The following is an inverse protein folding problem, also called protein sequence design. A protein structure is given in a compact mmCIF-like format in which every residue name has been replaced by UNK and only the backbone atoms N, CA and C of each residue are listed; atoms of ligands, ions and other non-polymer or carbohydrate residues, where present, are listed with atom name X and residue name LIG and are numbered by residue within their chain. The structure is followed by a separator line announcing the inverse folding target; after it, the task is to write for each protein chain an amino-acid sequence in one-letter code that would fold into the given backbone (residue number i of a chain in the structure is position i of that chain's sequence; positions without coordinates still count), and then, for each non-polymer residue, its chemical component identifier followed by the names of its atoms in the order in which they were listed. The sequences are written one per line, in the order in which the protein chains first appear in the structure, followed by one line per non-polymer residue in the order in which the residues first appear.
data_IF_588312717465
#
_entry.id   IF_588312717465
#
_cell.length_a   1.000
_cell.length_b   1.000
_cell.length_c   1.000
_cell.angle_alpha   90.00
_cell.angle_beta   90.00
_cell.angle_gamma   90.00
#
_symmetry.space_group_name_H-M   'P 1'
#
loop_
_entity.id
_entity.type
_entity.pdbx_description
1 polymer ?
#
# COMPACT_ATOMS: atom_id res chain seq x y z
N UNK A 1 20.73 -22.86 -32.51
CA UNK A 1 21.89 -23.26 -31.59
C UNK A 1 22.07 -21.70 -30.55
N UNK A 2 21.85 -21.42 -29.66
CA UNK A 2 21.99 -20.30 -28.88
C UNK A 2 23.02 -20.85 -28.05
N UNK A 3 24.44 -20.07 -27.99
CA UNK A 3 25.32 -20.60 -27.34
C UNK A 3 25.24 -20.78 -25.72
N UNK A 4 25.65 -21.76 -24.88
CA UNK A 4 25.06 -21.58 -23.37
C UNK A 4 25.49 -20.37 -23.51
N UNK A 5 24.66 -19.64 -22.91
CA UNK A 5 24.90 -18.28 -21.86
C UNK A 5 25.55 -18.19 -20.84
N UNK A 6 27.14 -17.85 -20.78
CA UNK A 6 27.87 -18.01 -19.74
C UNK A 6 26.67 -16.95 -18.73
N UNK A 7 26.53 -17.68 -17.24
CA UNK A 7 25.76 -17.20 -16.44
C UNK A 7 26.70 -15.72 -15.83
N UNK A 8 26.01 -14.72 -16.13
CA UNK A 8 26.56 -13.57 -15.86
C UNK A 8 26.69 -13.44 -14.23
N UNK A 9 27.76 -12.83 -13.70
CA UNK A 9 28.11 -13.08 -12.40
C UNK A 9 27.45 -12.38 -11.63
N UNK A 10 26.73 -12.52 -10.30
CA UNK A 10 25.87 -12.18 -9.60
C UNK A 10 25.97 -10.56 -9.47
N UNK A 11 27.17 -10.37 -9.08
CA UNK A 11 27.50 -8.71 -8.96
C UNK A 11 26.86 -8.32 -10.32
N UNK A 12 27.06 -8.39 -11.39
CA UNK A 12 26.44 -7.64 -12.56
C UNK A 12 25.33 -7.84 -12.71
N UNK A 13 24.77 -9.19 -12.15
CA UNK A 13 23.00 -9.21 -12.19
C UNK A 13 22.41 -8.15 -11.08
N UNK A 14 23.07 -8.18 -10.19
CA UNK A 14 22.65 -6.82 -8.90
C UNK A 14 22.91 -5.40 -9.60
N UNK A 15 23.81 -4.70 -10.18
CA UNK A 15 24.32 -3.78 -10.50
C UNK A 15 23.42 -3.27 -11.53
N UNK A 16 23.21 -4.42 -12.82
CA UNK A 16 21.90 -4.41 -13.48
C UNK A 16 20.22 -3.89 -13.52
N UNK A 17 20.09 -4.98 -12.17
CA UNK A 17 19.11 -5.08 -11.65
C UNK A 17 18.39 -3.61 -10.73
N UNK A 18 19.79 -3.11 -10.25
CA UNK A 18 19.63 -1.69 -9.63
C UNK A 18 19.39 -0.84 -10.77
N UNK A 19 20.29 -0.62 -11.15
CA UNK A 19 19.96 0.31 -12.96
C UNK A 19 18.92 0.19 -13.15
N UNK A 20 18.32 -0.74 -13.79
CA UNK A 20 16.84 -0.60 -14.36
C UNK A 20 15.97 -0.57 -13.19
N UNK A 21 15.55 -0.83 -11.87
CA UNK A 21 14.86 -0.27 -11.37
C UNK A 21 14.96 1.51 -11.21
N UNK A 22 15.99 1.70 -11.23
CA UNK A 22 16.21 3.58 -11.43
C UNK A 22 15.55 3.99 -12.60
N UNK A 23 15.42 2.78 -13.71
CA UNK A 23 14.88 3.94 -14.91
C UNK A 23 13.27 3.58 -14.83
N UNK A 24 13.11 2.33 -14.84
CA UNK A 24 11.70 1.76 -14.26
C UNK A 24 10.76 3.63 -13.45
N UNK A 25 11.55 3.77 -12.02
CA UNK A 25 11.20 4.84 -11.69
C UNK A 25 11.30 6.15 -12.23
N UNK A 26 11.94 6.41 -13.13
CA UNK A 26 12.03 7.67 -13.82
C UNK A 26 11.22 7.82 -14.94
N UNK A 27 11.10 6.31 -16.02
CA UNK A 27 9.95 6.14 -16.34
C UNK A 27 8.89 6.20 -15.73
N UNK A 28 8.70 6.01 -14.62
CA UNK A 28 7.34 5.90 -13.90
C UNK A 28 6.96 7.75 -13.90
N UNK A 29 8.29 8.24 -13.46
CA UNK A 29 7.66 9.77 -12.90
C UNK A 29 7.45 10.17 -14.14
N UNK A 30 7.79 10.14 -15.78
CA UNK A 30 7.29 10.58 -17.19
C UNK A 30 5.88 10.45 -17.26
N UNK A 31 5.60 8.75 -17.07
CA UNK A 31 3.97 8.82 -17.12
C UNK A 31 3.35 9.43 -15.73
N UNK A 32 3.61 9.61 -14.94
CA UNK A 32 3.01 10.37 -13.69
C UNK A 32 2.52 11.90 -14.37
N UNK A 33 3.76 12.07 -14.51
CA UNK A 33 3.76 13.87 -15.30
C UNK A 33 2.49 14.23 -16.34
N UNK A 34 2.43 13.06 -17.51
CA UNK A 34 1.66 13.10 -18.67
C UNK A 34 0.18 12.58 -18.10
N UNK A 35 -0.02 11.66 -17.03
CA UNK A 35 -1.39 11.05 -16.57
C UNK A 35 -2.00 12.90 -16.10
N UNK A 36 -0.83 13.78 -15.06
CA UNK A 36 -1.28 14.95 -14.45
C UNK A 36 -1.91 15.69 -15.76
N UNK A 37 -0.91 16.15 -17.19
CA UNK A 37 -1.42 16.85 -18.34
C UNK A 37 -2.59 16.89 -18.57
N UNK A 38 -2.83 15.31 -19.04
CA UNK A 38 -3.58 14.82 -19.33
C UNK A 38 -5.05 15.09 -18.50
N UNK A 39 -5.30 14.87 -17.07
CA UNK A 39 -6.15 14.63 -16.18
C UNK A 39 -6.44 16.79 -16.09
N UNK A 40 -5.59 17.27 -15.95
CA UNK A 40 -5.92 18.85 -15.78
C UNK A 40 -6.77 19.42 -17.14
N UNK A 41 -6.40 18.54 -18.42
CA UNK A 41 -6.93 18.98 -19.75
C UNK A 41 -8.10 18.35 -19.70
N UNK A 42 -8.67 17.79 -18.96
CA UNK A 42 -9.91 16.82 -18.74
C UNK A 42 -9.90 15.71 -20.08
N UNK A 43 -8.39 15.03 -20.27
CA UNK A 43 -8.46 14.73 -21.94
C UNK A 43 -9.21 12.93 -22.38
N UNK A 44 -9.99 12.44 -20.51
CA UNK A 44 -11.02 11.79 -20.72
C UNK A 44 -12.02 12.12 -21.18
N UNK A 45 -12.43 13.38 -21.27
CA UNK A 45 -13.93 13.83 -21.79
C UNK A 45 -14.18 13.19 -23.75
N UNK A 46 -12.77 13.18 -24.18
CA UNK A 46 -12.96 12.61 -25.82
C UNK A 46 -13.58 11.78 -25.99
N UNK A 47 -13.46 10.71 -25.30
CA UNK A 47 -13.95 9.41 -24.90
C UNK A 47 -15.07 9.19 -24.28
N UNK A 48 -15.87 9.99 -23.97
CA UNK A 48 -16.85 9.81 -23.04
C UNK A 48 -16.79 9.64 -21.18
N UNK A 49 -15.59 9.22 -20.96
CA UNK A 49 -15.61 8.85 -19.27
C UNK A 49 -15.39 9.93 -18.55
N UNK A 50 -16.32 9.21 -16.99
CA UNK A 50 -16.26 10.18 -16.55
C UNK A 50 -15.07 11.26 -15.51
N UNK A 51 -13.66 10.45 -15.54
CA UNK A 51 -12.57 10.65 -15.29
C UNK A 51 -11.10 9.98 -15.55
N UNK A 52 -10.25 10.70 -15.27
CA UNK A 52 -9.06 10.13 -15.74
C UNK A 52 -8.79 8.69 -15.56
N UNK A 53 -8.77 8.13 -13.85
CA UNK A 53 -8.78 7.11 -14.07
C UNK A 53 -9.67 5.84 -14.68
N UNK A 54 -10.63 5.69 -14.81
CA UNK A 54 -11.42 5.08 -15.71
C UNK A 54 -10.78 5.03 -16.95
N UNK A 55 -10.40 5.98 -17.28
CA UNK A 55 -9.41 6.49 -19.00
C UNK A 55 -7.90 5.08 -18.85
N UNK A 56 -7.46 5.26 -18.10
CA UNK A 56 -6.12 4.58 -17.63
C UNK A 56 -6.82 2.83 -17.06
N UNK A 57 -7.75 2.92 -16.29
CA UNK A 57 -8.24 1.61 -16.37
C UNK A 57 -8.72 0.69 -17.39
N UNK A 58 -9.66 1.40 -18.56
CA UNK A 58 -9.54 1.14 -19.81
C UNK A 58 -8.45 1.14 -20.91
N UNK A 59 -7.33 2.23 -20.62
CA UNK A 59 -6.72 1.97 -21.92
C UNK A 59 -5.47 1.88 -21.53
N UNK A 60 -4.64 1.44 -20.03
CA UNK A 60 -3.65 1.20 -19.94
C UNK A 60 -3.33 -0.12 -18.68
N UNK A 61 -4.67 -1.06 -18.80
CA UNK A 61 -5.19 -2.35 -18.13
C UNK A 61 -4.76 -1.97 -16.40
N UNK A 62 -4.76 -0.89 -16.13
CA UNK A 62 -4.97 -0.69 -14.52
C UNK A 62 -5.86 -0.87 -13.66
N UNK A 63 -5.70 -1.38 -12.88
CA UNK A 63 -7.06 -1.57 -11.45
C UNK A 63 -7.38 -0.13 -11.47
N UNK A 64 -8.50 -0.18 -10.97
CA UNK A 64 -9.46 1.15 -10.36
C UNK A 64 -8.55 1.73 -9.42
N UNK A 65 -8.41 0.68 -8.32
CA UNK A 65 -6.97 1.40 -6.95
C UNK A 65 -5.79 1.92 -8.09
N UNK A 66 -5.66 0.98 -8.58
CA UNK A 66 -4.01 1.59 -8.86
C UNK A 66 -4.03 2.87 -9.86
N UNK A 67 -5.01 3.23 -10.88
CA UNK A 67 -5.09 4.58 -11.55
C UNK A 67 -5.80 5.69 -10.64
N UNK A 68 -6.60 5.11 -9.80
CA UNK A 68 -6.86 6.24 -8.69
C UNK A 68 -5.83 7.18 -7.78
N UNK A 69 -4.64 5.56 -7.57
CA UNK A 69 -3.45 6.29 -6.76
C UNK A 69 -2.07 7.29 -7.88
N UNK A 70 -2.31 6.39 -9.26
CA UNK A 70 -1.43 6.71 -10.07
C UNK A 70 -1.65 8.40 -10.23
N UNK A 71 -3.09 8.71 -10.29
CA UNK A 71 -4.18 10.27 -10.50
C UNK A 71 -3.85 11.12 -9.29
N UNK A 72 -3.39 10.47 -8.40
CA UNK A 72 -3.74 11.23 -6.73
C UNK A 72 -1.76 11.90 -6.69
N UNK A 73 -0.98 10.64 -6.55
CA UNK A 73 0.03 10.84 -7.06
C UNK A 73 1.19 12.29 -7.79
N UNK A 74 0.56 11.75 -8.93
CA UNK A 74 0.51 12.96 -10.17
C UNK A 74 0.58 14.22 -9.61
N UNK A 75 -0.75 14.23 -9.36
CA UNK A 75 -1.35 15.62 -8.70
C UNK A 75 -0.59 16.40 -7.57
N UNK A 76 -0.07 15.24 -6.54
CA UNK A 76 0.77 15.90 -5.42
C UNK A 76 2.06 16.22 -5.45
N UNK A 77 2.76 15.27 -6.43
CA UNK A 77 4.48 15.70 -7.12
C UNK A 77 4.32 17.45 -7.35
N UNK A 78 3.14 17.95 -8.11
CA UNK A 78 3.12 19.01 -8.98
C UNK A 78 3.50 20.42 -7.90
N UNK A 79 3.21 20.00 -6.39
CA UNK A 79 3.52 21.14 -5.50
C UNK A 79 5.04 21.01 -4.64
N UNK A 80 5.81 19.62 -5.14
CA UNK A 80 6.34 18.83 -4.32
C UNK A 80 8.40 18.84 -5.26
N UNK A 81 8.72 19.80 -5.76
CA UNK A 81 9.78 20.18 -6.90
C UNK A 81 10.94 19.17 -6.08
N UNK A 82 11.37 19.03 -4.80
CA UNK A 82 12.55 18.32 -4.44
C UNK A 82 12.06 16.85 -4.39
N UNK A 83 10.96 16.28 -4.38
CA UNK A 83 10.74 14.57 -4.41
C UNK A 83 10.64 14.24 -5.70
N UNK A 84 9.92 15.15 -7.21
CA UNK A 84 9.88 15.31 -8.03
C UNK A 84 10.92 15.02 -8.60
N UNK A 85 12.15 15.82 -8.53
CA UNK A 85 13.21 15.76 -9.26
C UNK A 85 14.22 14.60 -8.45
N UNK A 86 14.23 13.93 -7.08
CA UNK A 86 15.12 12.59 -7.01
C UNK A 86 14.05 11.86 -7.57
N UNK A 87 12.54 11.56 -8.07
CA UNK A 87 11.71 10.33 -8.22
C UNK A 87 11.96 10.61 -10.01
N UNK A 88 12.64 11.64 -10.72
CA UNK A 88 12.47 11.89 -11.85
C UNK A 88 14.30 10.92 -12.51
N UNK A 89 15.21 11.54 -11.49
CA UNK A 89 16.51 10.81 -11.61
C UNK A 89 16.41 9.58 -11.00
N UNK A 90 15.40 8.88 -11.03
CA UNK A 90 15.28 7.55 -10.23
C UNK A 90 15.45 6.59 -9.04
N UNK A 91 16.56 8.42 -8.30
CA UNK A 91 16.84 7.80 -6.83
C UNK A 91 15.94 7.39 -5.70
N UNK A 92 14.41 7.82 -6.16
CA UNK A 92 12.96 7.21 -5.05
C UNK A 92 12.73 6.67 -6.09
N UNK A 93 12.33 5.23 -5.63
CA UNK A 93 11.33 4.76 -5.94
C UNK A 93 9.41 5.02 -5.91
N UNK A 94 8.49 4.42 -6.58
CA UNK A 94 7.20 4.86 -6.25
C UNK A 94 6.85 4.60 -5.36
N UNK A 95 7.28 3.13 -4.78
CA UNK A 95 6.74 3.01 -3.35
C UNK A 95 6.81 3.89 -2.05
N UNK A 96 8.07 4.74 -1.76
CA UNK A 96 8.69 6.05 -1.35
C UNK A 96 7.81 7.13 -1.64
N UNK A 97 7.35 7.31 -2.63
CA UNK A 97 7.10 8.66 -3.38
C UNK A 97 5.28 8.23 -3.06
N UNK A 98 4.74 7.19 -3.21
CA UNK A 98 3.56 7.15 -2.81
C UNK A 98 3.50 7.33 -1.38
N UNK A 99 4.26 6.66 -0.49
CA UNK A 99 3.81 7.15 1.08
C UNK A 99 3.93 8.64 1.03
N UNK A 100 4.93 9.46 0.63
CA UNK A 100 5.88 10.85 0.99
C UNK A 100 5.04 11.35 0.62
N UNK A 101 4.21 11.63 -0.72
CA UNK A 101 3.05 12.25 -0.93
C UNK A 101 1.56 12.34 -0.16
N UNK A 102 1.31 11.63 0.77
CA UNK A 102 0.14 11.36 1.72
C UNK A 102 0.91 12.85 3.59
N UNK A 103 2.22 12.32 3.19
CA UNK A 103 2.55 13.13 4.13
C UNK A 103 2.99 14.55 4.03
N UNK A 104 3.96 14.56 2.93
CA UNK A 104 4.43 15.67 2.67
C UNK A 104 3.64 16.87 1.83
N UNK A 105 4.63 17.95 2.52
CA UNK A 105 4.13 19.62 2.47
C UNK A 105 5.20 20.33 1.87
N UNK A 106 5.09 21.59 1.45
CA UNK A 106 5.88 22.30 0.52
C UNK A 106 6.95 22.50 2.25
N UNK A 107 6.38 22.56 3.34
CA UNK A 107 7.14 23.13 4.26
C UNK A 107 8.14 22.21 5.22
N UNK A 108 7.49 20.95 4.52
CA UNK A 108 8.85 19.52 5.56
C UNK A 108 9.04 18.78 3.83
N UNK A 109 9.20 19.45 2.99
CA UNK A 109 9.38 18.27 1.98
C UNK A 109 11.06 18.06 1.91
N UNK A 110 11.73 18.82 2.07
CA UNK A 110 13.05 18.94 2.44
C UNK A 110 13.65 17.34 3.20
N UNK A 111 13.34 17.74 4.79
CA UNK A 111 13.26 16.80 5.58
C UNK A 111 12.77 15.51 5.40
N UNK A 112 12.14 15.50 5.13
CA UNK A 112 11.08 14.11 4.65
C UNK A 112 12.20 13.59 3.47
N UNK A 113 12.60 14.17 2.40
CA UNK A 113 13.12 13.97 1.09
C UNK A 113 14.81 13.32 1.80
N UNK A 114 15.19 14.12 2.21
CA UNK A 114 16.55 13.58 3.70
C UNK A 114 16.50 12.46 4.03
N UNK A 115 15.79 12.36 4.68
CA UNK A 115 15.26 10.97 4.94
C UNK A 115 15.22 9.95 4.42
N UNK A 116 13.83 9.74 3.58
CA UNK A 116 13.59 8.91 1.95
C UNK A 116 14.99 8.34 1.28
N UNK A 117 16.03 9.58 1.39
CA UNK A 117 17.03 8.84 0.58
C UNK A 117 17.38 7.97 1.43
N UNK A 118 17.86 7.87 2.72
CA UNK A 118 18.58 7.23 3.66
C UNK A 118 17.83 5.64 4.03
N UNK A 119 16.83 6.05 3.81
CA UNK A 119 15.70 4.99 4.65
C UNK A 119 15.25 3.60 3.41
N UNK A 120 15.01 2.45 3.85
CA UNK A 120 14.72 1.59 3.18
C UNK A 120 13.16 2.10 2.93
N UNK A 121 12.50 1.40 1.67
CA UNK A 121 10.73 1.74 1.68
C UNK A 121 10.38 1.27 2.69
N UNK A 122 10.49 -0.01 3.16
CA UNK A 122 9.49 -0.68 4.34
C UNK A 122 9.86 0.68 5.17
N UNK A 123 10.78 0.79 6.05
CA UNK A 123 11.14 1.86 6.93
C UNK A 123 10.46 2.97 6.62
N UNK A 124 10.42 3.80 5.53
CA UNK A 124 9.57 4.80 5.37
C UNK A 124 8.43 4.55 5.38
N UNK A 125 7.78 3.55 4.87
CA UNK A 125 6.45 3.13 4.43
C UNK A 125 6.11 3.77 6.44
N UNK A 126 6.72 2.95 7.21
CA UNK A 126 6.32 2.78 8.89
C UNK A 126 6.25 3.87 9.30
N UNK A 127 7.28 5.22 8.96
CA UNK A 127 7.12 6.42 9.37
C UNK A 127 6.31 7.46 8.91
N UNK A 128 6.26 6.98 7.78
CA UNK A 128 4.79 7.36 6.95
C UNK A 128 3.49 7.24 7.55
N UNK A 129 3.22 6.18 8.02
CA UNK A 129 2.28 5.47 9.18
C UNK A 129 2.12 6.60 10.39
N UNK A 130 3.43 5.83 11.30
CA UNK A 130 3.57 6.59 12.39
C UNK A 130 3.19 8.36 12.25
N UNK A 131 3.83 9.37 11.58
CA UNK A 131 3.71 10.73 11.09
C UNK A 131 2.35 10.70 10.93
N UNK A 132 1.66 10.11 10.09
CA UNK A 132 -0.41 9.92 9.40
C UNK A 132 -1.29 9.86 11.07
N UNK A 133 -0.66 8.47 11.92
CA UNK A 133 -1.32 8.34 12.83
C UNK A 133 -1.09 9.18 14.14
N UNK A 134 -0.05 9.35 14.23
CA UNK A 134 0.80 10.06 15.75
C UNK A 134 1.46 9.12 16.26
N UNK A 135 2.10 9.23 17.48
CA UNK A 135 2.81 8.54 18.19
C UNK A 135 1.99 8.15 19.38
N UNK A 136 1.78 6.86 20.13
CA UNK A 136 0.71 6.80 20.71
C UNK A 136 0.92 7.39 22.25
N UNK A 137 1.57 8.19 22.50
CA UNK A 137 2.07 9.09 23.97
C UNK A 137 1.82 10.35 23.74
N UNK A 138 1.63 10.91 22.70
CA UNK A 138 0.61 12.25 22.73
C UNK A 138 -0.93 12.81 22.54
N UNK A 139 -1.29 13.88 23.44
CA UNK A 139 -2.36 14.24 23.44
C UNK A 139 -2.88 14.38 22.51
N UNK A 140 -1.95 15.04 21.20
CA UNK A 140 -2.47 15.46 19.93
C UNK A 140 -2.73 13.85 19.27
N UNK A 141 -2.25 12.85 19.68
CA UNK A 141 -3.25 11.91 18.84
C UNK A 141 -4.63 11.18 18.58
N UNK A 142 -5.39 11.60 20.00
CA UNK A 142 -6.68 12.01 20.01
C UNK A 142 -7.43 12.55 18.96
N UNK A 143 -6.84 13.95 19.35
CA UNK A 143 -7.32 14.98 18.48
C UNK A 143 -7.26 14.72 17.13
N UNK A 144 -5.90 14.53 16.96
CA UNK A 144 -5.74 13.58 15.29
C UNK A 144 -6.33 12.63 14.45
N UNK A 145 -6.66 11.56 15.27
CA UNK A 145 -7.69 10.19 15.79
C UNK A 145 -8.57 10.53 14.77
N UNK A 146 -9.58 11.37 15.69
CA UNK A 146 -10.75 11.65 15.71
C UNK A 146 -11.04 12.55 14.69
N UNK A 147 -10.17 13.69 14.08
CA UNK A 147 -10.18 14.42 12.92
C UNK A 147 -10.07 13.59 11.44
N UNK A 148 -9.15 12.44 11.26
CA UNK A 148 -8.63 11.34 10.39
C UNK A 148 -9.85 10.59 10.04
N UNK A 149 -10.83 10.60 11.11
CA UNK A 149 -11.69 9.99 11.26
C UNK A 149 -12.56 9.01 9.60
N UNK A 150 -12.22 8.34 9.11
CA UNK A 150 -12.27 8.05 7.79
C UNK A 150 -13.28 6.64 7.91
N UNK A 151 -14.70 6.68 6.42
CA UNK A 151 -15.31 5.56 6.21
C UNK A 151 -15.47 5.61 4.75
N UNK A 152 -15.00 4.50 4.09
CA UNK A 152 -14.78 4.13 3.06
C UNK A 152 -15.70 2.63 2.93
N UNK A 153 -16.60 2.70 1.94
CA UNK A 153 -17.71 1.76 2.04
C UNK A 153 -17.53 1.48 0.09
N UNK A 154 -16.83 0.14 -0.10
CA UNK A 154 -16.71 -0.43 -1.28
C UNK A 154 -17.78 -1.19 -1.31
N UNK A 155 -18.68 -1.21 -2.59
CA UNK A 155 -19.84 -2.02 -2.84
C UNK A 155 -19.39 -2.82 -3.71
N UNK A 156 -19.36 -3.97 -3.72
CA UNK A 156 -18.70 -4.99 -5.21
C UNK A 156 -19.66 -5.76 -5.41
N UNK A 157 -20.60 -5.57 -6.53
CA UNK A 157 -21.46 -6.50 -7.08
C UNK A 157 -21.49 -7.32 -7.91
N UNK A 158 -20.07 -7.32 -8.53
CA UNK A 158 -19.86 -9.06 -8.52
C UNK A 158 -19.74 -9.60 -8.18
N UNK A 159 -18.83 -9.37 -6.85
CA UNK A 159 -18.90 -10.44 -5.88
C UNK A 159 -19.79 -11.01 -5.38
N UNK A 160 -20.81 -9.96 -4.85
CA UNK A 160 -21.94 -10.12 -4.01
C UNK A 160 -21.09 -9.37 -2.63
N UNK A 161 -20.69 -8.62 -2.20
CA UNK A 161 -19.58 -8.55 -1.21
C UNK A 161 -19.41 -6.83 -1.28
N UNK A 162 -19.33 -6.36 0.07
CA UNK A 162 -18.74 -5.15 0.88
C UNK A 162 -17.61 -5.09 1.37
N UNK A 163 -17.14 -4.21 1.12
CA UNK A 163 -15.65 -4.32 1.82
C UNK A 163 -15.73 -2.75 2.62
N UNK A 164 -15.84 -2.99 4.23
CA UNK A 164 -16.17 -1.30 4.67
C UNK A 164 -14.49 -1.16 5.55
N UNK A 165 -13.85 -0.13 5.05
CA UNK A 165 -12.53 -0.01 5.66
C UNK A 165 -13.00 1.44 6.77
N UNK A 166 -12.75 1.38 8.22
CA UNK A 166 -12.78 2.27 8.93
C UNK A 166 -11.58 2.60 9.70
N UNK A 167 -11.05 3.86 9.52
CA UNK A 167 -10.15 4.17 10.64
C UNK A 167 -10.93 4.99 11.76
N UNK A 168 -11.19 4.82 12.48
CA UNK A 168 -11.84 5.35 14.39
C UNK A 168 -10.31 5.76 14.92
N UNK A 169 -11.05 6.24 15.88
CA UNK A 169 -10.07 6.36 17.53
C UNK A 169 -10.60 5.14 18.10
N UNK A 170 -9.43 4.53 18.93
CA UNK A 170 -9.78 3.39 19.92
C UNK A 170 -10.97 3.35 20.75
N UNK A 171 -11.94 4.41 21.50
CA UNK A 171 -12.49 4.25 22.27
C UNK A 171 -14.52 3.95 21.03
N UNK A 172 -14.36 4.68 19.77
CA UNK A 172 -15.05 5.00 18.43
C UNK A 172 -15.14 2.84 18.04
N UNK A 173 -13.72 2.49 18.12
CA UNK A 173 -13.66 1.13 17.33
C UNK A 173 -13.69 -0.04 18.09
N UNK A 174 -13.95 0.33 19.89
CA UNK A 174 -14.64 -0.82 19.98
C UNK A 174 -16.00 -0.72 20.07
N UNK A 175 -17.01 0.77 20.04
CA UNK A 175 -18.45 0.55 20.02
C UNK A 175 -18.91 -0.30 18.62
N UNK A 176 -18.21 0.10 17.78
CA UNK A 176 -18.14 -0.76 16.27
C UNK A 176 -17.97 -2.27 15.90
N UNK A 177 -16.83 -2.53 16.62
CA UNK A 177 -16.84 -4.26 17.11
C UNK A 177 -17.52 -4.73 17.80
N UNK A 178 -17.94 -4.42 19.31
CA UNK A 178 -19.08 -4.72 19.84
C UNK A 178 -20.66 -4.60 19.10
N UNK A 179 -20.75 -3.72 18.54
CA UNK A 179 -22.04 -3.51 17.47
C UNK A 179 -22.07 -4.81 16.18
N UNK A 180 -20.93 -5.08 15.91
CA UNK A 180 -20.65 -5.55 14.92
C UNK A 180 -20.72 -7.44 15.41
N UNK A 181 -20.50 -7.95 16.50
CA UNK A 181 -20.49 -8.61 17.10
C UNK A 181 -21.88 -9.04 17.40
N UNK A 182 -22.30 -8.15 18.26
CA UNK A 182 -24.13 -8.17 18.48
C UNK A 182 -24.36 -8.42 17.40
N UNK A 183 -24.58 -7.69 16.10
CA UNK A 183 -25.59 -7.78 14.58
C UNK A 183 -24.82 -9.66 14.19
N UNK A 184 -23.37 -9.98 14.65
CA UNK A 184 -23.49 -11.37 14.28
C UNK A 184 -24.14 -12.48 15.29
N UNK A 185 -24.10 -12.25 16.02
CA UNK A 185 -25.12 -13.03 17.18
C UNK A 185 -26.60 -12.88 16.81
N UNK A 186 -27.44 -11.57 16.59
CA UNK A 186 -28.55 -11.90 15.92
C UNK A 186 -28.89 -12.60 14.56
N UNK A 187 -27.83 -12.74 13.62
CA UNK A 187 -27.39 -13.17 12.58
C UNK A 187 -27.30 -14.88 12.53
N UNK A 188 -26.83 -15.55 13.99
CA UNK A 188 -25.96 -16.70 13.74
C UNK A 188 -27.34 -17.12 14.53
N UNK A 189 -28.48 -16.60 15.00
CA UNK A 189 -29.56 -16.88 15.37
C UNK A 189 -30.67 -17.35 14.50
N UNK A 190 -30.43 -17.02 13.25
CA UNK A 190 -31.27 -17.34 11.76
C UNK A 190 -30.84 -18.33 11.06
N UNK A 191 -29.60 -19.31 10.95
CA UNK A 191 -28.74 -20.02 10.54
C UNK A 191 -28.34 -21.38 10.86
N UNK A 192 -28.56 -22.41 10.99
CA UNK A 192 -27.41 -23.23 11.56
C UNK A 192 -26.50 -23.49 11.11
N UNK A 193 -25.38 -23.38 12.01
CA UNK A 193 -23.69 -24.04 12.54
C UNK A 193 -22.94 -24.32 11.18
N UNK A 194 -22.32 -22.44 11.06
CA UNK A 194 -21.04 -22.57 10.69
C UNK A 194 -19.69 -22.48 11.72
N UNK A 195 -19.17 -23.18 12.51
CA UNK A 195 -18.37 -22.83 13.40
C UNK A 195 -17.09 -22.00 12.98
N UNK A 196 -17.08 -20.93 13.84
CA UNK A 196 -15.59 -20.82 14.25
C UNK A 196 -15.00 -19.75 13.50
N UNK A 197 -15.50 -18.36 12.65
CA UNK A 197 -15.01 -17.46 12.77
C UNK A 197 -14.59 -16.40 13.04
N UNK A 198 -14.30 -15.53 14.20
CA UNK A 198 -13.99 -15.09 15.08
C UNK A 198 -12.91 -14.25 13.99
N UNK A 199 -13.04 -12.68 13.50
CA UNK A 199 -11.63 -11.96 13.50
C UNK A 199 -10.92 -11.76 14.04
N UNK A 200 -10.89 -11.59 15.29
CA UNK A 200 -10.04 -10.96 16.63
C UNK A 200 -9.16 -11.99 16.96
N UNK A 201 -8.88 -13.01 16.31
CA UNK A 201 -7.38 -14.24 16.45
C UNK A 201 -6.41 -14.05 15.54
N UNK A 202 -6.39 -13.12 14.76
CA UNK A 202 -4.79 -13.02 13.53
C UNK A 202 -4.38 -11.49 14.72
N UNK A 203 -3.81 -11.84 16.07
CA UNK A 203 -2.70 -11.24 16.44
C UNK A 203 -1.62 -11.83 16.25
N UNK A 204 -0.84 -11.21 15.83
CA UNK A 204 0.78 -11.60 14.89
C UNK A 204 1.46 -12.16 16.18
N UNK A 205 1.99 -13.34 16.03
CA UNK A 205 2.93 -14.16 17.14
C UNK A 205 3.76 -14.96 15.81
N UNK A 206 5.00 -14.23 15.89
CA UNK A 206 5.73 -15.29 15.21
C UNK A 206 5.89 -16.44 15.96
N UNK A 207 6.51 -17.45 15.75
CA UNK A 207 7.66 -18.33 16.54
C UNK A 207 8.73 -18.16 15.72
N UNK A 208 9.66 -18.21 16.05
CA UNK A 208 10.84 -18.43 15.87
C UNK A 208 11.39 -19.53 16.95
N UNK A 209 12.02 -20.75 16.01
CA UNK A 209 12.56 -21.95 16.97
C UNK A 209 12.15 -23.01 17.99
N UNK A 210 12.83 -23.93 18.24
CA UNK A 210 14.03 -24.38 18.33
C UNK A 210 13.90 -26.24 17.37
N UNK A 211 14.93 -26.59 17.60
CA UNK A 211 15.42 -28.21 17.09
C UNK A 211 15.01 -29.19 18.03
N UNK A 212 14.67 -30.22 17.91
CA UNK A 212 15.30 -31.51 19.02
C UNK A 212 14.56 -32.81 17.62
N UNK A 213 15.09 -33.74 17.36
CA UNK A 213 15.76 -34.68 18.37
C UNK A 213 14.98 -35.84 18.10
N UNK A 214 14.76 -37.20 17.93
CA UNK A 214 14.09 -38.14 18.63
C UNK A 214 14.00 -39.19 17.32
N UNK A 215 14.87 -40.31 17.46
CA UNK A 215 14.56 -41.45 17.70
C UNK A 215 14.68 -42.65 16.39
N UNK A 216 14.96 -43.27 16.16
CA UNK A 216 14.84 -44.48 15.59
C UNK A 216 13.88 -45.61 15.81
N UNK A 217 13.33 -46.27 15.27
CA UNK A 217 12.67 -47.76 15.83
C UNK A 217 12.56 -48.68 14.28
N UNK A 218 13.38 -49.38 13.98
CA UNK A 218 13.38 -50.67 13.29
C UNK A 218 12.05 -51.61 13.97
N UNK A 219 11.58 -52.15 12.88
CA UNK A 219 11.65 -53.70 12.87
C UNK A 219 11.80 -54.25 11.67
N UNK A 220 13.03 -55.04 11.83
CA UNK A 220 13.25 -56.62 11.04
C UNK A 220 12.00 -57.48 10.91
N UNK A 221 11.50 -58.28 9.84
CA UNK A 221 12.85 -59.77 9.60
C UNK A 221 11.97 -60.02 8.55
N UNK A 222 12.09 -60.46 7.08
CA UNK A 222 12.15 -61.50 6.39
C UNK A 222 12.14 -61.24 5.01
#
# INVERSE_FOLDING_TARGET
MKAAAELAPIEDLDRNIVTLCSHINAATYELLVLIREFDERAGWLKWGLKNCAEWLAWRCDFSMTTALEKVRVAHALKILPGISGAFASGELSYSKVRALTRVASRRNEDELLVFALRATAAQFAERCRELRCGREDSIDSAARAYANRSLRVRRDRLRNMMTITVELPLESGELVEKALDKARDDEVLAMPDLADTSWSRCTLTSPRSPAAKGVLHCPSKR
#
